data_IF_708898075258
#
_entry.id   IF_708898075258
#
_cell.length_a   1.000
_cell.length_b   1.000
_cell.length_c   1.000
_cell.angle_alpha   90.00
_cell.angle_beta   90.00
_cell.angle_gamma   90.00
#
_symmetry.space_group_name_H-M   'P 1'
#
loop_
_entity.id
_entity.type
_entity.pdbx_description
1 polymer ?
#
# COMPACT_ATOMS: atom_id res chain seq x y z
N UNK A 1 4.16 -5.86 -12.77
CA UNK A 1 3.91 -4.47 -13.17
C UNK A 1 5.65 -3.39 -13.54
N UNK A 2 6.10 -3.84 -11.73
CA UNK A 2 7.84 -2.83 -12.01
C UNK A 2 8.89 -3.48 -13.36
N UNK A 3 8.70 -5.05 -12.77
CA UNK A 3 9.98 -5.36 -13.59
C UNK A 3 9.63 -5.56 -15.41
N UNK A 4 8.30 -5.39 -15.59
CA UNK A 4 8.05 -5.48 -17.32
C UNK A 4 7.84 -3.92 -17.72
N UNK A 5 8.27 -3.39 -16.86
CA UNK A 5 8.00 -1.59 -17.31
C UNK A 5 8.88 -0.54 -17.49
N UNK A 6 9.71 -1.18 -16.07
CA UNK A 6 10.72 -0.26 -15.54
C UNK A 6 11.66 0.79 -16.23
N UNK A 7 11.58 0.21 -17.57
CA UNK A 7 12.46 0.24 -18.61
C UNK A 7 11.93 1.60 -19.49
N UNK A 8 10.47 1.93 -19.64
CA UNK A 8 9.70 2.85 -20.14
C UNK A 8 8.99 4.04 -19.15
N UNK A 9 8.78 3.63 -18.28
CA UNK A 9 8.35 4.51 -17.33
C UNK A 9 9.19 4.22 -16.02
N UNK A 10 9.08 5.57 -14.67
CA UNK A 10 9.92 5.79 -13.51
C UNK A 10 8.75 5.06 -12.85
N UNK A 11 8.94 4.25 -11.59
CA UNK A 11 8.35 4.23 -10.87
C UNK A 11 9.06 4.49 -9.20
N UNK A 12 8.03 4.33 -8.41
CA UNK A 12 8.89 5.56 -7.05
C UNK A 12 7.44 4.04 -5.89
N UNK A 13 8.47 3.62 -5.18
CA UNK A 13 7.25 2.86 -4.00
C UNK A 13 7.17 4.36 -3.10
N UNK A 14 6.60 5.37 -2.12
CA UNK A 14 6.87 6.34 -1.25
C UNK A 14 5.98 5.33 -0.11
N UNK A 15 7.21 5.42 0.52
CA UNK A 15 7.23 4.93 2.26
C UNK A 15 6.43 6.26 2.69
N UNK A 16 5.51 5.84 3.45
CA UNK A 16 4.69 6.87 3.91
C UNK A 16 4.64 6.19 5.79
N UNK A 17 3.32 6.80 6.65
CA UNK A 17 3.52 6.63 8.11
C UNK A 17 2.89 5.27 8.28
N UNK A 18 3.07 4.45 9.73
CA UNK A 18 2.60 2.94 9.62
C UNK A 18 1.39 2.48 9.61
N UNK A 19 0.45 1.77 8.99
CA UNK A 19 -1.17 1.82 9.14
C UNK A 19 -1.12 0.85 10.78
N UNK A 20 -0.38 0.24 10.83
CA UNK A 20 -0.43 -0.77 11.83
C UNK A 20 0.54 -1.00 12.62
N UNK A 21 1.27 0.72 13.36
CA UNK A 21 2.24 0.59 14.56
C UNK A 21 1.89 -0.44 15.47
N UNK A 22 2.77 -0.93 16.27
CA UNK A 22 3.17 -1.33 17.53
C UNK A 22 3.02 -1.10 18.89
N UNK A 23 2.90 0.44 18.64
CA UNK A 23 2.82 1.50 19.66
C UNK A 23 1.84 1.96 19.50
N UNK A 24 1.03 1.54 18.14
CA UNK A 24 -0.62 2.67 18.70
C UNK A 24 -1.63 3.00 19.64
N UNK A 25 -1.95 3.84 19.72
CA UNK A 25 -2.52 4.65 20.90
C UNK A 25 -4.38 4.43 20.72
N UNK A 26 -5.05 4.26 21.71
CA UNK A 26 -6.20 4.21 21.08
C UNK A 26 -6.52 5.35 20.67
N UNK A 27 -7.95 5.17 19.99
CA UNK A 27 -8.36 6.63 19.19
C UNK A 27 -7.37 6.92 17.84
N UNK A 28 -6.16 6.68 17.82
CA UNK A 28 -5.36 6.90 16.31
C UNK A 28 -5.93 6.06 14.99
N UNK A 29 -6.12 6.20 14.21
CA UNK A 29 -6.68 5.89 12.83
C UNK A 29 -5.85 4.92 12.64
N UNK A 30 -6.77 3.17 12.78
CA UNK A 30 -5.95 2.12 12.12
C UNK A 30 -6.18 1.42 13.46
N UNK A 31 -5.35 0.09 13.06
CA UNK A 31 -5.33 -0.99 14.44
C UNK A 31 -3.93 -0.56 14.88
N UNK A 32 -3.78 -1.65 16.02
CA UNK A 32 -2.06 -1.85 16.21
C UNK A 32 -2.06 -2.89 15.70
N UNK A 33 -0.49 -2.67 15.53
CA UNK A 33 0.11 -3.68 14.83
C UNK A 33 0.51 -5.11 15.85
N UNK A 34 0.28 -5.96 15.17
CA UNK A 34 0.67 -7.59 16.09
C UNK A 34 1.43 -8.33 15.43
N UNK A 35 2.34 -8.50 15.76
CA UNK A 35 3.75 -9.72 15.24
C UNK A 35 3.15 -11.03 15.31
N UNK A 36 2.69 -11.22 16.10
CA UNK A 36 1.89 -12.72 16.40
C UNK A 36 0.55 -12.76 15.81
N UNK A 37 0.24 -11.86 14.95
CA UNK A 37 -0.60 -12.18 13.82
C UNK A 37 -0.12 -12.06 12.10
N UNK A 38 0.93 -11.74 12.20
CA UNK A 38 2.21 -11.79 10.75
C UNK A 38 2.26 -10.35 10.30
N UNK A 39 1.94 -8.84 11.07
CA UNK A 39 1.81 -7.92 10.90
C UNK A 39 3.22 -7.54 11.09
N UNK A 40 4.19 -6.68 10.77
CA UNK A 40 5.34 -5.98 10.94
C UNK A 40 5.42 -5.37 12.39
N UNK A 41 6.65 -6.23 13.13
CA UNK A 41 6.89 -5.65 14.33
C UNK A 41 7.56 -4.27 13.68
N UNK A 42 7.00 -3.25 13.58
CA UNK A 42 7.35 -1.89 13.50
C UNK A 42 6.50 -0.75 14.35
N UNK A 43 7.15 0.14 15.16
CA UNK A 43 6.60 1.73 15.89
C UNK A 43 6.05 2.14 14.46
N UNK A 44 5.73 3.28 14.80
CA UNK A 44 5.44 4.72 14.14
C UNK A 44 6.59 5.29 14.46
N UNK A 45 7.27 5.98 13.14
CA UNK A 45 8.43 6.53 13.30
C UNK A 45 8.23 8.28 13.79
N UNK A 46 8.96 8.69 14.63
CA UNK A 46 8.91 9.83 15.24
C UNK A 46 9.72 10.89 14.38
N UNK A 47 10.90 10.64 13.73
CA UNK A 47 12.21 11.35 12.93
C UNK A 47 12.31 10.10 11.59
N UNK A 48 12.80 11.05 10.89
CA UNK A 48 13.14 10.49 9.71
C UNK A 48 13.88 9.36 9.32
N UNK A 49 15.01 9.57 10.27
CA UNK A 49 15.88 8.39 10.26
C UNK A 49 15.05 7.26 11.01
N UNK A 50 13.97 6.73 12.14
CA UNK A 50 13.46 5.91 12.18
C UNK A 50 12.38 5.36 10.88
N UNK A 51 12.08 6.67 10.40
CA UNK A 51 11.30 6.38 9.02
C UNK A 51 12.19 5.55 7.62
N UNK A 52 13.35 5.85 7.63
CA UNK A 52 14.40 5.75 6.84
C UNK A 52 14.71 3.81 6.76
N UNK A 53 15.09 3.78 8.78
CA UNK A 53 14.82 2.44 9.10
C UNK A 53 13.67 1.61 9.06
N UNK A 54 12.58 1.91 9.12
CA UNK A 54 11.24 1.00 8.73
C UNK A 54 11.37 0.79 7.12
N UNK A 55 11.27 2.15 6.21
CA UNK A 55 11.71 1.64 5.14
C UNK A 55 12.18 0.27 4.75
N UNK A 56 13.88 0.63 4.82
CA UNK A 56 14.90 -0.34 4.52
C UNK A 56 14.34 -1.48 5.08
N UNK A 57 13.86 -1.68 6.53
CA UNK A 57 13.27 -3.30 6.92
C UNK A 57 12.06 -3.54 6.00
N UNK A 58 11.09 -3.05 5.54
CA UNK A 58 10.49 -3.28 4.76
C UNK A 58 11.10 -3.72 3.43
N UNK A 59 11.63 -2.72 2.79
CA UNK A 59 12.37 -3.45 1.71
C UNK A 59 12.82 -4.61 1.50
N UNK A 60 13.89 -4.89 2.57
CA UNK A 60 14.10 -5.96 2.93
C UNK A 60 12.95 -7.34 3.18
N UNK A 61 12.36 -7.24 4.01
CA UNK A 61 11.37 -8.33 4.33
C UNK A 61 10.50 -8.54 3.05
N UNK A 62 10.38 -7.40 2.25
CA UNK A 62 9.17 -7.85 1.50
C UNK A 62 10.42 -8.45 -0.01
N UNK A 63 11.37 -7.87 0.00
CA UNK A 63 12.16 -8.26 -1.29
C UNK A 63 12.10 -7.15 -2.42
N UNK A 64 11.64 -6.27 -2.20
CA UNK A 64 11.33 -5.18 -3.07
C UNK A 64 12.35 -4.24 -4.01
N UNK A 65 12.82 -4.64 -5.31
CA UNK A 65 13.06 -3.88 -6.04
C UNK A 65 12.95 -2.67 -6.94
N UNK A 66 11.73 -2.27 -6.31
CA UNK A 66 11.33 -1.07 -6.88
C UNK A 66 12.22 0.38 -6.08
N UNK A 67 12.40 1.36 -6.68
CA UNK A 67 12.66 2.21 -6.30
C UNK A 67 12.31 2.96 -5.04
N UNK A 68 12.46 3.05 -3.55
CA UNK A 68 11.73 3.73 -2.66
C UNK A 68 12.51 4.88 -2.02
N UNK A 69 11.24 5.57 -2.16
CA UNK A 69 11.60 6.81 -1.70
C UNK A 69 10.67 7.63 -0.44
N UNK A 70 11.13 7.84 0.63
CA UNK A 70 10.53 7.88 2.17
C UNK A 70 10.01 9.47 1.94
N UNK A 71 8.66 9.66 2.73
CA UNK A 71 7.71 10.90 2.93
C UNK A 71 8.34 11.77 3.44
N UNK A 72 8.41 12.83 4.10
CA UNK A 72 8.91 13.84 4.74
C UNK A 72 7.91 13.40 6.09
N UNK A 73 8.17 13.94 7.21
CA UNK A 73 7.81 13.77 8.74
C UNK A 73 6.06 14.38 8.60
N UNK A 74 6.45 15.66 7.90
CA UNK A 74 4.90 16.45 7.95
C UNK A 74 4.25 15.22 6.79
N UNK A 75 4.14 14.45 6.14
CA UNK A 75 3.17 13.43 5.24
C UNK A 75 2.87 14.43 3.74
N UNK A 76 3.95 15.20 3.31
CA UNK A 76 3.40 16.04 2.21
C UNK A 76 2.43 14.93 1.28
N UNK A 77 3.40 14.27 0.60
CA UNK A 77 3.32 12.85 -0.86
C UNK A 77 2.00 12.34 0.18
N UNK A 78 2.20 11.34 0.85
CA UNK A 78 0.79 11.03 1.79
C UNK A 78 -0.56 12.47 1.55
N UNK A 79 -0.64 12.97 2.39
CA UNK A 79 -1.24 13.87 1.97
C UNK A 79 -1.93 14.32 0.67
N UNK A 80 -0.93 14.88 0.12
CA UNK A 80 -1.31 15.39 -1.66
C UNK A 80 -1.56 14.14 -2.44
N UNK A 81 -2.15 13.03 -1.86
CA UNK A 81 -1.92 11.57 -2.87
C UNK A 81 -3.60 11.02 -2.50
N UNK A 82 -3.56 11.36 -0.95
CA UNK A 82 -5.06 10.37 0.00
C UNK A 82 -3.87 9.08 0.05
N UNK A 83 -2.92 9.15 0.33
CA UNK A 83 -1.35 7.83 0.36
C UNK A 83 -2.13 6.41 1.31
N UNK A 84 -2.51 7.15 2.35
CA UNK A 84 -2.95 6.26 3.74
C UNK A 84 -4.68 5.17 2.93
N UNK A 85 -3.74 4.14 3.46
CA UNK A 85 -3.11 2.81 4.09
C UNK A 85 -2.23 3.10 2.95
N UNK A 86 -2.48 2.92 1.80
CA UNK A 86 -2.12 2.11 0.40
C UNK A 86 -2.80 3.01 -0.52
N UNK A 87 -1.71 3.14 -1.84
CA UNK A 87 -2.26 3.90 -2.83
C UNK A 87 -1.02 3.54 -4.08
N UNK A 88 -2.06 3.81 -5.60
CA UNK A 88 -1.39 3.73 -6.35
C UNK A 88 -1.59 4.55 -7.58
N UNK A 89 -0.82 5.40 -7.80
CA UNK A 89 -1.23 6.92 -8.66
C UNK A 89 -0.24 6.23 -9.84
N UNK A 90 -0.84 6.96 -10.98
CA UNK A 90 -0.12 6.65 -12.27
C UNK A 90 -0.48 7.90 -13.07
N UNK A 91 0.97 8.86 -13.10
CA UNK A 91 0.95 10.28 -13.91
C UNK A 91 1.38 10.17 -14.83
N UNK A 92 0.76 10.96 -15.87
CA UNK A 92 0.94 11.21 -17.40
C UNK A 92 1.79 11.89 -17.60
N UNK A 93 2.48 12.33 -18.61
CA UNK A 93 3.84 12.96 -19.58
C UNK A 93 3.59 13.98 -19.06
N UNK A 94 2.24 14.72 -18.83
CA UNK A 94 1.60 16.27 -18.88
C UNK A 94 1.36 16.61 -17.54
N UNK A 95 1.51 15.30 -16.13
CA UNK A 95 1.56 15.87 -14.86
C UNK A 95 0.37 14.92 -14.59
N UNK A 96 -0.59 15.14 -14.96
CA UNK A 96 -1.96 14.52 -14.70
C UNK A 96 -2.54 12.82 -13.86
N UNK A 97 -3.07 13.14 -13.24
CA UNK A 97 -3.46 11.62 -12.78
C UNK A 97 -3.77 11.33 -13.62
N UNK A 98 -3.92 10.12 -13.93
CA UNK A 98 -4.63 9.25 -15.27
C UNK A 98 -5.30 8.21 -14.55
N UNK A 99 -4.89 7.48 -13.09
CA UNK A 99 -5.23 6.57 -12.62
C UNK A 99 -5.09 6.90 -10.84
N UNK A 100 -5.78 7.07 -10.08
CA UNK A 100 -5.57 6.98 -8.55
C UNK A 100 -7.06 5.60 -8.46
N UNK A 101 -6.41 4.23 -7.24
CA UNK A 101 -7.27 3.53 -6.82
C UNK A 101 -8.07 4.38 -5.84
N UNK A 102 -9.47 3.35 -5.60
CA UNK A 102 -10.46 3.64 -4.42
C UNK A 102 -9.76 3.68 -3.04
N UNK A 103 -10.39 3.88 -1.77
CA UNK A 103 -10.07 3.82 -0.37
C UNK A 103 -9.83 2.53 0.38
N UNK A 104 -8.36 2.89 0.64
CA UNK A 104 -8.21 1.14 1.91
C UNK A 104 -7.52 -0.12 0.95
N UNK A 105 -7.48 -1.11 1.27
CA UNK A 105 -7.00 -2.20 1.13
C UNK A 105 -7.82 -3.12 -0.36
N UNK A 106 -8.89 -2.79 -0.11
CA UNK A 106 -10.40 -2.91 -1.02
C UNK A 106 -9.93 -2.52 -2.61
N UNK A 107 -9.76 -1.24 -2.55
CA UNK A 107 -9.10 -0.44 -3.49
C UNK A 107 -7.89 -0.95 -4.24
N UNK A 108 -6.93 -1.54 -3.56
CA UNK A 108 -5.68 -1.51 -3.84
C UNK A 108 -5.82 -2.87 -4.86
N UNK A 109 -5.54 -2.06 -6.14
CA UNK A 109 -5.94 -3.20 -7.43
C UNK A 109 -4.79 -3.31 -8.24
N UNK A 110 -3.59 -3.81 -8.30
CA UNK A 110 -2.58 -3.63 -8.80
C UNK A 110 -2.58 -3.95 -10.09
N UNK A 111 -3.47 -5.11 -10.69
CA UNK A 111 -4.10 -6.07 -11.45
C UNK A 111 -4.99 -4.60 -12.41
N UNK A 112 -5.26 -3.70 -11.72
CA UNK A 112 -6.57 -2.58 -12.87
C UNK A 112 -5.27 -1.79 -13.11
N UNK A 113 -4.46 -1.33 -12.06
CA UNK A 113 -3.57 -0.14 -12.28
C UNK A 113 -2.88 -0.60 -13.46
N UNK A 114 -1.99 -2.05 -13.19
CA UNK A 114 -1.00 -2.47 -14.60
C UNK A 114 -1.58 -1.98 -15.76
N UNK A 115 -3.08 -2.46 -15.83
CA UNK A 115 -3.67 -2.78 -17.10
C UNK A 115 -3.85 -1.07 -17.91
N UNK A 116 -4.30 0.06 -16.65
CA UNK A 116 -4.31 1.23 -17.19
C UNK A 116 -2.89 1.53 -17.68
N UNK A 117 -1.80 1.37 -16.91
CA UNK A 117 -0.39 2.00 -17.12
C UNK A 117 -0.27 1.12 -18.91
N UNK A 118 -0.63 -0.06 -19.15
CA UNK A 118 -0.38 -0.38 -20.40
C UNK A 118 -1.89 0.24 -21.48
N UNK A 119 -2.88 0.32 -21.56
CA UNK A 119 -3.17 1.70 -21.94
C UNK A 119 -2.89 3.13 -22.42
N UNK A 120 -1.90 3.75 -21.19
CA UNK A 120 -1.76 4.59 -21.40
C UNK A 120 -0.75 4.92 -21.96
N UNK A 121 0.48 3.67 -21.94
CA UNK A 121 1.65 3.45 -22.97
C UNK A 121 1.22 3.23 -24.12
N UNK A 122 0.54 2.71 -24.84
CA UNK A 122 -0.41 2.75 -26.12
C UNK A 122 -0.95 4.18 -26.25
N UNK A 123 -1.42 4.51 -25.97
CA UNK A 123 -1.84 6.12 -25.91
C UNK A 123 -0.56 6.94 -26.12
N UNK A 124 0.54 6.20 -25.79
CA UNK A 124 1.50 7.59 -26.07
C UNK A 124 1.72 8.04 -24.69
N UNK A 125 1.35 7.88 -23.81
CA UNK A 125 2.05 8.24 -22.57
C UNK A 125 0.91 9.08 -21.85
N UNK A 126 -0.21 9.75 -22.51
CA UNK A 126 -1.24 11.00 -22.11
C UNK A 126 -2.30 10.23 -21.89
N UNK A 127 -2.99 11.27 -20.80
CA UNK A 127 -3.82 10.58 -20.50
C UNK A 127 -5.20 11.56 -21.17
N UNK A 128 -6.25 10.69 -21.45
CA UNK A 128 -7.55 11.22 -22.00
C UNK A 128 -9.05 10.67 -21.31
N UNK A 129 -10.03 11.61 -21.44
CA UNK A 129 -11.13 11.52 -21.04
C UNK A 129 -11.84 10.03 -21.51
N UNK A 130 -11.46 9.55 -22.67
CA UNK A 130 -11.43 8.40 -23.37
C UNK A 130 -10.86 7.19 -22.65
N UNK A 131 -9.74 7.33 -22.25
CA UNK A 131 -8.68 6.51 -21.65
C UNK A 131 -9.66 5.48 -20.49
N UNK A 132 -9.96 4.89 -20.69
CA UNK A 132 -11.17 3.95 -19.62
C UNK A 132 -10.21 2.56 -18.92
N UNK A 133 -9.85 2.17 -18.02
CA UNK A 133 -9.26 0.82 -17.67
C UNK A 133 -10.01 -0.06 -18.35
N UNK A 134 -9.47 -1.18 -18.69
CA UNK A 134 -10.27 -2.27 -19.53
C UNK A 134 -11.10 -2.93 -18.26
N UNK A 135 -12.09 -3.17 -18.06
CA UNK A 135 -12.50 -3.62 -17.85
C UNK A 135 -12.20 -4.99 -16.44
N UNK A 136 -12.71 -4.90 -15.28
CA UNK A 136 -11.85 -5.80 -14.80
C UNK A 136 -12.32 -7.66 -15.06
N UNK A 137 -11.88 -8.26 -15.51
CA UNK A 137 -12.51 -9.40 -15.70
C UNK A 137 -12.98 -10.24 -14.20
N UNK A 138 -14.10 -10.66 -14.32
CA UNK A 138 -15.22 -10.87 -13.16
C UNK A 138 -14.61 -12.20 -12.55
N UNK A 139 -12.97 -12.37 -12.78
CA UNK A 139 -12.43 -13.57 -12.26
C UNK A 139 -10.97 -13.53 -11.29
N UNK A 140 -11.31 -12.05 -11.17
CA UNK A 140 -10.17 -11.90 -9.87
C UNK A 140 -10.84 -12.03 -8.48
N UNK A 141 -9.96 -13.62 -7.66
CA UNK A 141 -10.64 -14.21 -5.98
C UNK A 141 -10.30 -12.61 -5.39
N UNK A 142 -11.33 -12.22 -4.96
CA UNK A 142 -11.49 -11.71 -3.78
C UNK A 142 -10.50 -12.02 -2.95
N UNK A 143 -9.43 -10.71 -2.72
CA UNK A 143 -8.47 -11.48 -0.89
C UNK A 143 -8.94 -12.27 0.08
N UNK A 144 -8.44 -13.41 0.47
CA UNK A 144 -9.05 -13.77 1.59
C UNK A 144 -8.92 -12.43 2.83
N UNK A 145 -10.28 -12.50 3.52
CA UNK A 145 -10.48 -11.77 4.50
C UNK A 145 -9.70 -12.22 5.64
N UNK A 146 -8.82 -11.31 6.27
CA UNK A 146 -7.24 -12.14 7.40
C UNK A 146 -8.36 -12.63 8.41
N UNK A 147 -8.29 -13.91 8.54
CA UNK A 147 -9.30 -15.21 9.18
C UNK A 147 -8.76 -14.29 10.64
N UNK A 148 -9.99 -14.25 11.23
CA UNK A 148 -10.10 -14.11 13.16
C UNK A 148 -9.97 -15.24 13.90
N UNK A 149 -9.01 -15.58 14.37
CA UNK A 149 -8.36 -16.82 15.02
C UNK A 149 -9.70 -16.94 15.94
N UNK A 150 -10.18 -18.18 15.79
CA UNK A 150 -11.14 -18.36 17.25
C UNK A 150 -10.75 -18.57 18.47
N UNK A 151 -10.79 -17.76 19.28
CA UNK A 151 -10.44 -18.45 20.92
C UNK A 151 -10.70 -19.34 21.33
N UNK A 152 -9.70 -19.78 21.83
CA UNK A 152 -9.73 -21.37 22.43
C UNK A 152 -10.32 -21.02 24.30
N UNK A 153 -11.22 -21.27 24.42
CA UNK A 153 -11.66 -20.80 25.90
C UNK A 153 -10.64 -22.34 26.42
N UNK A 154 -10.06 -21.97 26.95
CA UNK A 154 -9.44 -22.79 28.22
C UNK A 154 -10.39 -22.53 29.27
N UNK A 155 -11.39 -23.47 29.57
CA UNK A 155 -11.98 -24.29 30.74
C UNK A 155 -10.94 -24.05 31.92
N UNK A 156 -11.20 -23.62 32.93
CA UNK A 156 -10.84 -23.50 34.47
C UNK A 156 -11.89 -23.62 35.45
N UNK A 157 -11.82 -24.92 35.56
CA UNK A 157 -12.69 -25.16 37.22
C UNK A 157 -12.06 -24.52 38.01
N UNK A 158 -12.45 -24.18 39.37
CA UNK A 158 -11.83 -23.84 40.37
C UNK A 158 -12.00 -24.67 40.93
N UNK A 159 -11.15 -25.00 42.28
CA UNK A 159 -11.34 -25.93 42.89
C UNK A 159 -12.10 -26.10 44.13
N UNK A 160 -12.37 -27.28 44.43
CA UNK A 160 -13.46 -27.76 46.06
C UNK A 160 -12.42 -28.11 47.12
#
# INVERSE_FOLDING_TARGET
MYQSNKDKVEFFLVYIREAHPTDARPGVEGRPGNPARGDPDVKQPRTIDERVIAATACMQSLKLSIPIIVDDMEGTAEKAYGGWPDRIAIIDLDGRIAYHNGPGPAGFRPAVAEAMLKALLAAGGKWSPNLAPPEPSRSEPSQPRAATPRAEAEGRRPPQ
#
